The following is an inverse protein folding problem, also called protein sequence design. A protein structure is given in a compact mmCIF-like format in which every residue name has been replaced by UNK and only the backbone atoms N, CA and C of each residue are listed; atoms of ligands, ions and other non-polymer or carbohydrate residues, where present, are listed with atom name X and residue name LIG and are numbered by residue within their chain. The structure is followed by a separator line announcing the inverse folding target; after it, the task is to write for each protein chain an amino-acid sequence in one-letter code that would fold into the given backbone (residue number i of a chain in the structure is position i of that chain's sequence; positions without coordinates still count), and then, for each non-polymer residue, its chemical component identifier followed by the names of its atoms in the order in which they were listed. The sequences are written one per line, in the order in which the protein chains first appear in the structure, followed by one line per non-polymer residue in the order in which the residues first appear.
data_IF_957767970674
#
_entry.id   IF_957767970674
#
_cell.length_a   1.000
_cell.length_b   1.000
_cell.length_c   1.000
_cell.angle_alpha   90.00
_cell.angle_beta   90.00
_cell.angle_gamma   90.00
#
_symmetry.space_group_name_H-M   'P 1'
#
loop_
_entity.id
_entity.type
_entity.pdbx_description
1 polymer ?
#
# COMPACT_ATOMS: atom_id res chain seq x y z
N UNK A 1 14.22 54.70 32.93
CA UNK A 1 13.02 53.92 32.77
C UNK A 1 12.96 53.20 31.69
N UNK A 2 12.89 51.89 32.70
CA UNK A 2 12.38 50.78 33.32
C UNK A 2 11.26 50.65 32.41
N UNK A 3 10.90 49.74 31.49
CA UNK A 3 9.89 47.90 31.98
C UNK A 3 8.59 48.93 30.91
N UNK A 4 8.24 47.11 30.56
CA UNK A 4 8.40 45.88 30.52
C UNK A 4 7.60 45.30 29.08
N UNK A 5 7.76 44.01 29.22
CA UNK A 5 5.78 43.58 28.29
C UNK A 5 6.50 42.54 28.15
N UNK A 6 7.03 41.39 28.90
CA UNK A 6 7.57 39.58 28.79
C UNK A 6 5.65 39.32 28.44
N UNK A 7 5.60 38.60 26.97
CA UNK A 7 4.90 37.19 27.39
C UNK A 7 5.77 36.05 26.61
N UNK A 8 6.17 35.13 27.90
CA UNK A 8 6.59 34.01 27.31
C UNK A 8 5.78 33.00 27.15
N UNK A 9 5.91 31.65 26.53
CA UNK A 9 5.16 30.39 26.10
C UNK A 9 5.08 29.83 24.68
N UNK A 10 5.39 28.66 24.75
CA UNK A 10 6.05 27.42 25.44
C UNK A 10 6.71 26.70 23.99
N UNK A 11 7.51 25.94 25.12
CA UNK A 11 8.61 24.83 24.16
C UNK A 11 7.59 23.93 23.63
N UNK A 12 8.04 23.67 22.34
CA UNK A 12 8.20 22.08 22.05
C UNK A 12 9.01 21.83 20.69
N UNK A 13 10.22 22.20 21.15
CA UNK A 13 11.37 20.97 21.41
C UNK A 13 11.14 19.74 20.45
N UNK A 14 12.13 18.98 19.51
CA UNK A 14 12.12 17.75 19.44
C UNK A 14 11.71 16.82 18.49
N UNK A 15 12.21 16.58 17.04
CA UNK A 15 11.71 15.23 16.84
C UNK A 15 12.39 15.82 14.82
N UNK A 16 13.81 16.07 14.67
CA UNK A 16 14.35 16.04 13.13
C UNK A 16 15.37 15.31 13.50
N UNK A 17 16.39 14.93 14.56
CA UNK A 17 17.49 14.52 14.31
C UNK A 17 17.25 12.85 15.07
N UNK A 18 16.94 11.90 14.31
CA UNK A 18 16.89 10.33 14.85
C UNK A 18 16.99 9.36 13.78
N UNK A 19 17.69 9.88 12.23
CA UNK A 19 17.71 8.88 10.99
C UNK A 19 19.00 8.89 10.27
N UNK A 20 19.94 9.01 11.37
CA UNK A 20 21.38 8.85 10.70
C UNK A 20 22.29 7.87 11.87
N UNK A 21 22.27 7.26 11.92
CA UNK A 21 23.23 6.27 12.60
C UNK A 21 22.33 5.27 13.57
N UNK A 22 22.14 4.13 12.99
CA UNK A 22 23.04 2.73 13.64
C UNK A 22 22.85 1.79 12.42
N UNK A 23 23.85 1.87 11.84
CA UNK A 23 24.44 0.42 11.12
C UNK A 23 24.34 -0.73 12.20
N UNK A 24 23.45 -1.31 12.78
CA UNK A 24 23.90 -2.28 13.60
C UNK A 24 23.10 -3.06 13.99
N UNK A 25 23.09 -4.34 13.21
CA UNK A 25 22.52 -5.86 13.20
C UNK A 25 21.18 -6.30 14.10
N UNK A 26 19.99 -5.97 13.08
CA UNK A 26 18.66 -6.69 13.41
C UNK A 26 18.62 -6.58 11.90
N UNK A 27 18.77 -8.25 10.89
CA UNK A 27 18.65 -8.19 9.68
C UNK A 27 17.32 -8.76 9.66
N UNK A 28 16.25 -7.45 9.40
CA UNK A 28 15.17 -7.77 8.98
C UNK A 28 13.82 -6.71 9.42
N UNK A 29 12.68 -6.48 9.35
CA UNK A 29 11.46 -5.52 9.48
C UNK A 29 11.46 -6.03 10.84
N UNK A 30 11.15 -4.70 11.52
CA UNK A 30 10.79 -4.13 13.39
C UNK A 30 9.49 -4.99 13.11
N UNK A 31 8.93 -5.19 14.41
CA UNK A 31 7.56 -5.90 14.48
C UNK A 31 6.21 -4.66 14.33
N UNK A 32 6.56 -3.65 14.18
CA UNK A 32 5.77 -2.46 13.52
C UNK A 32 5.71 -2.54 11.96
N UNK A 33 6.78 -2.65 11.54
CA UNK A 33 7.15 -3.07 9.88
C UNK A 33 6.19 -3.81 9.79
N UNK A 34 6.01 -5.23 10.40
CA UNK A 34 5.59 -6.35 10.10
C UNK A 34 4.15 -6.36 10.25
N UNK A 35 3.70 -5.58 11.02
CA UNK A 35 2.49 -5.36 11.58
C UNK A 35 1.89 -4.91 10.65
N UNK A 36 2.51 -3.40 9.96
CA UNK A 36 2.04 -2.78 8.51
C UNK A 36 2.10 -3.66 7.18
N UNK A 37 3.28 -4.58 7.09
CA UNK A 37 3.42 -5.62 6.00
C UNK A 37 1.94 -6.36 6.34
N UNK A 38 1.41 -7.04 7.22
CA UNK A 38 0.13 -7.59 7.18
C UNK A 38 -0.96 -6.55 6.78
N UNK A 39 -1.45 -5.41 6.98
CA UNK A 39 -2.36 -4.34 7.00
C UNK A 39 -2.08 -4.38 5.41
N UNK A 40 -0.77 -4.29 4.82
CA UNK A 40 -0.76 -4.29 3.48
C UNK A 40 -1.47 -5.56 3.16
N UNK A 41 -0.79 -6.69 3.34
CA UNK A 41 -1.19 -7.90 3.21
C UNK A 41 -2.54 -8.39 2.68
N UNK A 42 -3.12 -7.65 3.98
CA UNK A 42 -4.84 -8.12 3.99
C UNK A 42 -5.74 -7.03 2.82
N UNK A 43 -5.02 -5.80 2.21
CA UNK A 43 -5.43 -4.96 1.48
C UNK A 43 -5.28 -6.08 0.17
N UNK A 44 -3.91 -6.20 0.09
CA UNK A 44 -3.87 -7.52 -1.31
C UNK A 44 -4.22 -8.34 -1.35
N UNK A 45 -4.69 -8.86 -0.67
CA UNK A 45 -5.99 -9.71 -0.27
C UNK A 45 -7.42 -9.91 -0.70
N UNK A 46 -7.84 -8.81 -0.21
CA UNK A 46 -8.81 -8.14 -0.54
C UNK A 46 -9.48 -8.11 -2.10
N UNK A 47 -8.07 -7.49 -2.64
CA UNK A 47 -8.11 -6.72 -3.99
C UNK A 47 -8.12 -8.20 -4.59
N UNK A 48 -6.90 -9.50 -4.48
CA UNK A 48 -7.17 -10.63 -5.09
C UNK A 48 -7.95 -11.49 -4.79
N UNK A 49 -9.02 -10.84 -4.21
CA UNK A 49 -10.06 -11.70 -3.71
C UNK A 49 -11.34 -11.64 -4.67
N UNK A 50 -11.62 -10.19 -4.53
CA UNK A 50 -12.25 -9.57 -5.80
C UNK A 50 -12.41 -9.97 -7.53
N UNK A 51 -10.43 -10.32 -7.63
CA UNK A 51 -10.10 -10.44 -9.27
C UNK A 51 -10.10 -11.59 -9.22
N UNK A 52 -10.31 -12.89 -7.82
CA UNK A 52 -10.05 -13.74 -8.87
C UNK A 52 -11.24 -14.74 -8.80
N UNK A 53 -12.30 -13.83 -8.38
CA UNK A 53 -13.78 -14.11 -9.32
C UNK A 53 -13.70 -14.63 -10.23
N UNK A 54 -13.16 -13.04 -10.89
CA UNK A 54 -13.60 -13.01 -12.40
C UNK A 54 -13.29 -14.78 -13.37
N UNK A 55 -12.08 -15.61 -12.88
CA UNK A 55 -11.69 -16.76 -13.41
C UNK A 55 -12.60 -17.64 -13.62
N UNK A 56 -14.17 -17.30 -13.00
CA UNK A 56 -14.78 -18.30 -12.99
C UNK A 56 -16.23 -18.27 -14.30
N UNK A 57 -16.11 -16.43 -14.74
CA UNK A 57 -17.67 -15.99 -15.06
C UNK A 57 -17.49 -15.65 -16.75
N UNK A 58 -16.25 -15.88 -17.26
CA UNK A 58 -15.77 -15.88 -19.04
C UNK A 58 -16.20 -14.02 -19.19
N UNK A 59 -16.26 -13.27 -19.98
CA UNK A 59 -16.58 -12.00 -20.80
C UNK A 59 -17.44 -10.96 -19.45
N UNK A 60 -18.16 -11.61 -18.97
CA UNK A 60 -18.81 -11.14 -17.39
C UNK A 60 -18.66 -11.33 -16.82
N UNK A 61 -18.38 -12.01 -16.07
CA UNK A 61 -17.32 -12.63 -15.03
C UNK A 61 -16.08 -11.14 -14.70
N UNK A 62 -15.58 -11.23 -16.42
CA UNK A 62 -14.74 -10.23 -15.92
C UNK A 62 -14.96 -8.46 -15.70
N UNK A 63 -15.88 -8.21 -16.48
CA UNK A 63 -16.89 -6.56 -16.09
C UNK A 63 -17.31 -6.50 -15.12
N UNK A 64 -17.79 -7.48 -14.50
CA UNK A 64 -18.55 -7.54 -12.92
C UNK A 64 -17.23 -7.52 -12.22
N UNK A 65 -16.07 -8.53 -12.02
CA UNK A 65 -14.95 -7.93 -11.16
C UNK A 65 -14.12 -6.41 -11.59
N UNK A 66 -14.05 -6.02 -12.81
CA UNK A 66 -13.38 -4.98 -12.41
C UNK A 66 -14.28 -3.70 -11.72
N UNK A 67 -15.66 -3.82 -12.34
CA UNK A 67 -16.57 -2.49 -11.76
C UNK A 67 -16.57 -2.68 -10.29
N UNK A 68 -16.28 -4.15 -9.23
CA UNK A 68 -16.20 -4.56 -8.01
C UNK A 68 -14.49 -3.76 -7.55
N UNK A 69 -13.61 -3.99 -8.57
CA UNK A 69 -12.54 -3.79 -7.89
C UNK A 69 -12.41 -2.54 -8.04
N UNK A 70 -12.95 -1.86 -8.98
CA UNK A 70 -13.08 -0.30 -9.00
C UNK A 70 -13.22 0.73 -7.82
N UNK A 71 -14.91 -0.36 -7.57
CA UNK A 71 -15.32 0.50 -6.26
C UNK A 71 -14.88 0.36 -4.93
N UNK A 72 -14.39 -0.79 -5.32
CA UNK A 72 -13.16 -1.40 -3.93
C UNK A 72 -12.14 0.01 -3.87
N UNK A 73 -11.57 -0.17 -5.06
CA UNK A 73 -10.39 0.89 -5.15
C UNK A 73 -10.58 2.18 -4.28
N UNK A 74 -11.82 2.86 -4.74
CA UNK A 74 -13.07 4.23 -4.97
C UNK A 74 -12.88 4.04 -3.42
N UNK A 75 -13.57 3.24 -2.49
CA UNK A 75 -13.78 2.96 -1.07
C UNK A 75 -12.42 2.89 -0.42
N UNK A 76 -11.35 2.91 -0.33
CA UNK A 76 -10.27 2.44 -0.01
C UNK A 76 -9.35 3.24 -0.45
N UNK A 77 -9.50 4.37 -1.47
CA UNK A 77 -8.43 4.76 -1.76
C UNK A 77 -7.30 5.76 -0.82
N UNK A 78 -7.80 6.16 0.31
CA UNK A 78 -7.00 6.59 1.63
C UNK A 78 -5.98 5.49 2.04
N UNK A 79 -6.62 4.29 2.25
CA UNK A 79 -5.33 3.24 3.02
C UNK A 79 -4.79 2.78 1.98
N UNK A 80 -5.01 2.75 0.69
CA UNK A 80 -4.04 2.71 -0.36
C UNK A 80 -2.86 3.75 -0.89
N UNK A 81 -3.21 4.65 -0.18
CA UNK A 81 -2.32 5.55 -0.63
C UNK A 81 -1.79 6.12 0.69
N UNK A 82 -2.09 5.39 2.07
CA UNK A 82 -1.23 5.79 2.63
C UNK A 82 -0.14 4.20 2.70
N UNK A 83 -0.71 3.35 2.93
CA UNK A 83 0.06 1.88 2.42
C UNK A 83 1.07 1.75 1.91
N UNK A 84 0.99 3.13 0.42
CA UNK A 84 2.21 3.02 -0.59
C UNK A 84 3.15 3.93 -0.28
N UNK A 85 2.78 5.10 0.20
CA UNK A 85 3.91 6.13 0.84
C UNK A 85 4.61 5.43 1.76
N UNK A 86 3.77 4.17 2.76
CA UNK A 86 4.74 3.75 3.43
C UNK A 86 6.12 3.18 3.16
N UNK A 87 5.16 2.07 2.44
CA UNK A 87 6.08 0.79 1.23
C UNK A 87 7.34 1.89 0.96
N UNK A 88 6.68 2.68 0.12
CA UNK A 88 8.00 3.48 -1.02
C UNK A 88 9.20 4.06 -0.06
N UNK A 89 8.87 4.24 1.07
CA UNK A 89 9.78 4.80 2.61
C UNK A 89 11.05 3.55 3.10
N UNK A 90 10.24 2.18 2.71
CA UNK A 90 11.06 1.32 3.05
C UNK A 90 12.23 1.37 2.66
N UNK A 91 13.27 0.82 2.99
CA UNK A 91 14.63 -0.03 2.31
C UNK A 91 14.01 -1.35 1.77
N UNK A 92 15.31 -1.54 0.46
CA UNK A 92 14.78 -2.80 -0.01
C UNK A 92 14.87 -4.16 0.59
N UNK A 93 16.18 -4.15 1.22
CA UNK A 93 16.02 -5.07 2.22
C UNK A 93 14.34 -5.63 3.15
N UNK A 94 13.84 -4.62 3.86
CA UNK A 94 13.04 -4.82 4.54
C UNK A 94 11.81 -5.25 3.58
N UNK A 95 11.31 -4.39 2.21
CA UNK A 95 10.71 -4.57 1.22
C UNK A 95 10.62 -6.53 1.06
N UNK A 96 12.01 -7.07 0.81
CA UNK A 96 12.42 -7.73 0.15
C UNK A 96 11.61 -9.39 1.33
N UNK A 97 11.80 -9.00 2.49
CA UNK A 97 11.46 -9.65 3.77
C UNK A 97 10.36 -9.80 3.98
N UNK A 98 9.13 -8.99 3.81
CA UNK A 98 8.12 -8.50 3.82
C UNK A 98 7.42 -9.47 2.48
N UNK A 99 7.91 -8.94 1.90
CA UNK A 99 7.25 -9.50 0.66
C UNK A 99 7.60 -11.03 0.32
N UNK A 100 8.88 -11.85 1.22
CA UNK A 100 8.65 -13.14 1.20
C UNK A 100 7.92 -14.05 2.49
N UNK A 101 7.39 -12.75 3.63
CA UNK A 101 6.33 -13.69 4.19
C UNK A 101 4.75 -13.43 3.42
N UNK A 102 4.61 -12.61 2.84
CA UNK A 102 3.47 -12.20 2.32
C UNK A 102 3.16 -12.96 0.83
N UNK A 103 2.63 -14.18 0.21
CA UNK A 103 2.04 -14.56 -0.82
C UNK A 103 1.49 -13.53 -1.58
N UNK A 104 0.31 -12.43 -0.72
CA UNK A 104 -0.13 -11.80 -1.34
C UNK A 104 -0.32 -10.92 -2.30
N UNK A 105 1.52 -10.14 -1.58
CA UNK A 105 1.96 -9.27 -2.65
C UNK A 105 2.43 -9.89 -3.71
N UNK A 106 2.32 -11.17 -4.15
CA UNK A 106 3.21 -11.44 -5.60
C UNK A 106 1.62 -12.27 -6.34
N UNK A 107 0.77 -11.90 -5.49
CA UNK A 107 -0.59 -12.56 -6.74
C UNK A 107 -1.33 -11.37 -6.91
N UNK A 108 -0.94 -9.83 -6.31
CA UNK A 108 -2.09 -8.94 -6.44
C UNK A 108 -0.93 -8.10 -8.10
N UNK A 109 0.10 -8.47 -8.38
CA UNK A 109 0.92 -8.06 -9.34
C UNK A 109 0.53 -9.15 -10.08
N UNK A 110 0.35 -10.44 -10.28
CA UNK A 110 -0.27 -12.23 -11.34
C UNK A 110 -1.51 -11.50 -11.53
N UNK A 111 -2.64 -11.04 -10.36
CA UNK A 111 -4.05 -11.05 -10.71
C UNK A 111 -4.12 -9.77 -11.71
N UNK A 112 -3.22 -8.65 -10.92
CA UNK A 112 -3.11 -7.58 -12.03
C UNK A 112 -3.11 -7.95 -13.91
N UNK A 113 -1.92 -8.55 -14.29
CA UNK A 113 -1.23 -9.03 -15.41
C UNK A 113 -2.95 -9.69 -16.11
N UNK A 114 -3.05 -10.99 -15.25
CA UNK A 114 -4.04 -11.96 -15.71
C UNK A 114 -5.32 -10.84 -15.99
N UNK A 115 -5.92 -9.87 -15.66
CA UNK A 115 -7.02 -9.35 -15.83
C UNK A 115 -6.66 -8.23 -17.59
N UNK A 116 -5.68 -7.78 -17.22
CA UNK A 116 -5.34 -7.09 -18.52
C UNK A 116 -5.25 -7.86 -19.57
N UNK A 117 -4.55 -9.32 -19.46
CA UNK A 117 -4.46 -9.92 -20.56
C UNK A 117 -6.09 -11.26 -20.48
N UNK A 118 -6.81 -11.23 -19.86
CA UNK A 118 -7.69 -12.12 -20.32
C UNK A 118 -8.78 -11.19 -20.39
N UNK A 119 -9.22 -9.94 -20.01
CA UNK A 119 -9.90 -9.04 -20.70
C UNK A 119 -9.73 -8.10 -21.72
N UNK A 120 -8.18 -8.04 -21.91
CA UNK A 120 -7.58 -6.86 -22.74
C UNK A 120 -7.92 -7.23 -24.36
N UNK A 121 -9.02 -8.60 -24.98
CA UNK A 121 -9.31 -9.03 -26.44
C UNK A 121 -10.38 -7.61 -26.61
N UNK A 122 -11.22 -7.49 -25.56
CA UNK A 122 -12.97 -6.65 -25.67
C UNK A 122 -12.86 -4.92 -25.37
N UNK A 123 -11.73 -4.28 -25.37
CA UNK A 123 -12.02 -2.98 -25.86
C UNK A 123 -11.85 -1.66 -24.82
N UNK A 124 -12.17 -1.95 -23.20
CA UNK A 124 -11.90 -0.93 -23.03
C UNK A 124 -11.16 -1.04 -21.75
N UNK A 125 -9.44 -1.02 -21.85
CA UNK A 125 -8.81 -1.47 -20.71
C UNK A 125 -9.12 0.09 -19.62
N UNK A 126 -8.82 -0.47 -18.32
CA UNK A 126 -8.48 0.43 -17.10
C UNK A 126 -7.30 1.81 -17.34
N UNK A 127 -8.02 2.51 -17.53
CA UNK A 127 -7.40 3.94 -17.53
C UNK A 127 -7.53 4.38 -16.40
N UNK A 128 -6.51 4.77 -15.08
CA UNK A 128 -6.31 5.46 -14.42
C UNK A 128 -6.45 7.02 -14.34
N UNK A 129 -6.63 7.41 -15.00
CA UNK A 129 -7.18 9.20 -15.89
C UNK A 129 -7.65 9.38 -16.30
N UNK A 130 -8.80 8.64 -17.32
CA UNK A 130 -9.91 9.41 -17.55
C UNK A 130 -11.62 9.49 -17.04
#
# INVERSE_FOLDING_TARGET
MKTNGHSLRVITAALVLAFSGLWLTGCGPSDEERAKGAERAALAGQQNAILGAASSGGANGCLEAFGAARAWQEAHQAEIAASDTWWNALGEGTKDTLYGEHDEFHDSSTVRITLLVRCGSDGELWDPGA
#
